data_IF_699352196347
#
_entry.id   IF_699352196347
#
_cell.length_a   1.000
_cell.length_b   1.000
_cell.length_c   1.000
_cell.angle_alpha   90.00
_cell.angle_beta   90.00
_cell.angle_gamma   90.00
#
_symmetry.space_group_name_H-M   'P 1'
#
loop_
_entity.id
_entity.type
_entity.pdbx_description
1 polymer ?
#
# COMPACT_ATOMS: atom_id res chain seq x y z
N UNK A 1 -61.65 -17.76 89.11
CA UNK A 1 -60.05 -17.28 90.01
C UNK A 1 -59.56 -16.71 88.59
N UNK A 2 -59.03 -15.57 89.04
CA UNK A 2 -58.82 -14.70 87.90
C UNK A 2 -56.92 -14.53 88.04
N UNK A 3 -56.61 -14.79 86.84
CA UNK A 3 -55.40 -14.25 86.61
C UNK A 3 -54.99 -13.27 85.55
N UNK A 4 -54.78 -12.00 85.41
CA UNK A 4 -54.82 -11.11 84.44
C UNK A 4 -53.28 -10.97 83.82
N UNK A 5 -52.71 -11.15 82.92
CA UNK A 5 -51.15 -10.86 81.75
C UNK A 5 -50.91 -9.60 81.32
N UNK A 6 -50.67 -8.36 81.52
CA UNK A 6 -50.77 -7.31 80.60
C UNK A 6 -49.54 -7.43 79.59
N UNK A 7 -49.65 -7.18 78.39
CA UNK A 7 -49.17 -6.97 76.94
C UNK A 7 -48.03 -6.33 77.07
N UNK A 8 -46.95 -5.98 77.45
CA UNK A 8 -45.84 -4.91 76.83
C UNK A 8 -45.83 -4.56 75.38
N UNK A 9 -46.19 -3.62 74.84
CA UNK A 9 -46.09 -3.31 73.63
C UNK A 9 -44.34 -2.61 73.19
N UNK A 10 -44.22 -3.51 72.05
CA UNK A 10 -42.87 -3.00 71.59
C UNK A 10 -42.71 -2.40 70.53
N UNK A 11 -42.77 -0.82 70.25
CA UNK A 11 -42.32 -0.16 69.08
C UNK A 11 -41.01 -0.78 68.56
N UNK A 12 -41.24 -1.40 67.09
CA UNK A 12 -39.77 -2.04 66.21
C UNK A 12 -39.99 -0.72 65.08
N UNK A 13 -38.83 0.17 64.88
CA UNK A 13 -38.73 1.06 64.25
C UNK A 13 -38.04 0.69 63.34
N UNK A 14 -38.42 0.54 61.94
CA UNK A 14 -37.90 0.40 61.05
C UNK A 14 -37.09 1.45 60.53
N UNK A 15 -35.90 1.41 60.24
CA UNK A 15 -35.08 2.36 59.79
C UNK A 15 -35.10 2.11 57.93
N UNK A 16 -35.80 2.71 57.05
CA UNK A 16 -35.64 2.42 56.10
C UNK A 16 -34.27 3.22 55.30
N UNK A 17 -32.98 2.51 54.51
CA UNK A 17 -31.99 2.70 54.28
C UNK A 17 -32.37 2.94 52.51
N UNK A 18 -32.32 4.32 52.63
CA UNK A 18 -32.12 4.82 50.77
C UNK A 18 -30.44 4.51 50.76
N UNK A 19 -30.24 3.40 49.63
CA UNK A 19 -29.51 2.98 48.65
C UNK A 19 -29.19 3.82 47.53
N UNK A 20 -29.05 5.03 47.33
CA UNK A 20 -29.31 5.93 46.30
C UNK A 20 -27.64 5.62 45.10
N UNK A 21 -28.06 4.49 44.39
CA UNK A 21 -27.45 3.99 43.75
C UNK A 21 -26.51 5.36 42.63
N UNK A 22 -25.53 5.89 42.79
CA UNK A 22 -24.74 6.86 42.17
C UNK A 22 -24.71 6.41 40.66
N UNK A 23 -25.15 6.28 40.12
CA UNK A 23 -24.92 6.44 38.11
C UNK A 23 -24.31 7.06 38.09
N UNK A 24 -22.74 6.63 37.97
CA UNK A 24 -21.42 7.50 37.97
C UNK A 24 -21.91 7.13 35.56
N UNK A 25 -22.39 8.17 35.26
CA UNK A 25 -21.69 8.23 33.91
C UNK A 25 -20.80 8.25 33.47
N UNK A 26 -20.03 7.18 33.36
CA UNK A 26 -18.70 7.31 32.43
C UNK A 26 -19.11 7.92 30.68
N UNK A 27 -19.11 9.17 30.94
CA UNK A 27 -18.18 10.03 30.13
C UNK A 27 -17.24 9.43 29.51
N UNK A 28 -16.88 8.64 28.12
CA UNK A 28 -16.05 8.11 28.03
C UNK A 28 -15.18 9.84 27.33
N UNK A 29 -14.36 10.53 27.59
CA UNK A 29 -13.63 11.44 26.70
C UNK A 29 -13.52 11.46 25.69
N UNK A 30 -14.44 12.52 24.86
CA UNK A 30 -14.65 12.91 23.73
C UNK A 30 -13.44 12.83 22.73
N UNK A 31 -13.17 12.08 22.15
CA UNK A 31 -12.05 11.86 21.25
C UNK A 31 -11.84 13.30 20.67
N UNK A 32 -10.25 13.68 20.64
CA UNK A 32 -10.11 15.07 20.14
C UNK A 32 -9.97 14.67 18.27
N UNK A 33 -10.58 15.71 18.09
CA UNK A 33 -10.20 15.59 16.54
C UNK A 33 -9.57 17.00 16.28
N UNK A 34 -9.54 17.31 14.31
CA UNK A 34 -8.88 18.02 13.77
C UNK A 34 -9.86 17.82 12.53
N UNK A 35 -9.53 19.15 11.73
CA UNK A 35 -9.82 19.55 10.20
C UNK A 35 -9.10 18.96 9.22
N UNK A 36 -9.03 17.37 8.67
CA UNK A 36 -8.33 17.69 7.34
C UNK A 36 -8.50 17.50 5.96
N UNK A 37 -8.09 18.19 4.83
CA UNK A 37 -8.42 18.24 3.68
C UNK A 37 -8.32 17.02 2.65
N UNK A 38 -8.62 16.47 2.30
CA UNK A 38 -8.43 15.46 1.52
C UNK A 38 -8.22 15.39 -0.10
N UNK A 39 -7.48 14.34 -0.43
CA UNK A 39 -7.09 14.88 -1.71
C UNK A 39 -8.04 15.14 -3.05
N UNK A 40 -9.68 15.17 -2.45
CA UNK A 40 -10.53 15.68 -3.44
C UNK A 40 -11.18 16.72 -3.06
N UNK A 41 -10.73 17.73 -2.00
CA UNK A 41 -11.38 19.09 -1.33
C UNK A 41 -12.10 18.70 -0.24
N UNK A 42 -12.66 17.80 -0.03
CA UNK A 42 -13.26 17.70 1.35
C UNK A 42 -12.66 18.13 2.30
N UNK A 43 -13.58 18.76 3.34
CA UNK A 43 -13.13 19.46 4.77
C UNK A 43 -13.54 18.18 5.76
N UNK A 44 -13.13 17.21 6.30
CA UNK A 44 -13.12 16.26 6.83
C UNK A 44 -13.05 16.51 8.69
N UNK A 45 -13.52 16.40 9.32
CA UNK A 45 -13.31 16.27 10.99
C UNK A 45 -13.08 14.87 11.00
N UNK A 46 -11.58 14.52 11.48
CA UNK A 46 -10.79 13.46 11.95
C UNK A 46 -10.13 13.49 13.46
N UNK A 47 -10.50 12.43 14.14
CA UNK A 47 -9.77 11.62 15.24
C UNK A 47 -8.22 12.26 15.04
N UNK A 48 -7.45 12.63 15.99
CA UNK A 48 -6.43 13.08 16.31
C UNK A 48 -5.41 12.01 16.14
N UNK A 49 -6.28 10.74 16.73
CA UNK A 49 -5.49 9.42 17.30
C UNK A 49 -6.32 8.40 17.51
N UNK A 50 -6.68 8.40 15.81
CA UNK A 50 -7.74 6.82 14.92
C UNK A 50 -7.96 5.83 15.80
N UNK A 51 -8.41 4.96 16.53
CA UNK A 51 -8.50 4.18 17.59
C UNK A 51 -9.17 2.62 16.39
N UNK A 52 -9.96 3.22 15.69
CA UNK A 52 -10.43 1.59 14.71
C UNK A 52 -10.64 2.32 13.06
N UNK A 53 -9.88 2.18 12.16
CA UNK A 53 -9.38 2.65 11.25
C UNK A 53 -9.89 1.68 10.23
N UNK A 54 -10.65 1.44 8.96
CA UNK A 54 -11.26 0.87 7.96
C UNK A 54 -10.46 1.52 6.84
N UNK A 55 -9.35 0.56 5.93
CA UNK A 55 -8.61 0.79 4.71
C UNK A 55 -9.61 -0.18 3.73
N UNK A 56 -9.62 1.03 2.37
CA UNK A 56 -10.00 0.33 1.49
C UNK A 56 -9.34 -0.12 0.20
N UNK A 57 -7.70 0.22 0.42
CA UNK A 57 -7.11 0.27 -0.33
C UNK A 57 -5.68 -0.75 -0.19
N UNK A 58 -5.82 -1.72 -0.25
CA UNK A 58 -4.83 -2.63 -0.15
C UNK A 58 -3.29 -2.29 -0.26
N UNK A 59 -2.86 -2.05 -1.33
CA UNK A 59 -1.12 -2.45 -1.57
C UNK A 59 -0.89 -0.78 -1.17
N UNK A 60 -2.02 0.25 -1.56
CA UNK A 60 -1.46 2.12 -1.35
C UNK A 60 -2.00 2.08 0.21
N UNK A 61 -2.86 1.70 0.85
CA UNK A 61 -3.09 2.33 1.65
C UNK A 61 -3.24 1.13 3.42
N UNK A 62 -3.42 0.22 2.75
CA UNK A 62 -3.36 -0.94 4.21
C UNK A 62 -1.79 -1.05 4.57
N UNK A 63 -1.32 -1.49 3.62
CA UNK A 63 0.20 -1.86 3.83
C UNK A 63 1.12 -1.26 4.35
N UNK A 64 0.69 0.51 4.23
CA UNK A 64 1.49 1.75 5.59
C UNK A 64 1.13 1.48 6.29
N UNK A 65 -0.19 1.13 6.92
CA UNK A 65 -0.85 1.16 7.87
C UNK A 65 -0.47 -0.13 8.98
N UNK A 66 -0.33 -1.52 8.52
CA UNK A 66 0.12 -1.90 9.32
C UNK A 66 1.73 -1.92 9.46
N UNK A 67 2.48 -1.53 8.87
CA UNK A 67 3.88 -0.99 8.75
C UNK A 67 3.90 0.01 10.21
N UNK A 68 3.28 1.00 9.85
CA UNK A 68 3.00 2.05 11.53
C UNK A 68 2.50 1.67 11.91
N UNK A 69 1.86 0.24 12.37
CA UNK A 69 1.35 0.24 13.47
C UNK A 69 -0.24 0.52 13.87
N UNK A 70 -0.29 1.45 12.81
CA UNK A 70 -1.81 2.01 13.13
C UNK A 70 -3.60 1.04 13.61
N UNK A 71 -3.63 1.56 14.20
CA UNK A 71 -5.40 0.82 14.56
C UNK A 71 -6.57 0.53 14.16
N UNK A 72 -5.65 -0.42 13.18
CA UNK A 72 -6.38 -1.45 11.29
C UNK A 72 -7.80 -2.42 12.03
N UNK A 73 -8.97 -1.93 12.09
CA UNK A 73 -9.91 -3.20 12.50
C UNK A 73 -10.53 -3.60 11.06
N UNK A 74 -10.64 -3.06 10.06
CA UNK A 74 -10.87 -3.32 8.51
C UNK A 74 -9.94 -3.32 7.05
N UNK A 75 -10.39 -4.03 6.58
CA UNK A 75 -9.25 -3.93 5.19
C UNK A 75 -10.12 -4.71 3.80
N UNK A 76 -10.20 -3.56 3.17
CA UNK A 76 -10.07 -4.59 1.62
C UNK A 76 -9.39 -5.44 0.70
N UNK A 77 -9.55 -6.35 0.41
CA UNK A 77 -8.63 -7.32 -0.02
C UNK A 77 -9.01 -8.26 -1.57
N UNK A 78 -7.88 -8.67 -1.43
CA UNK A 78 -8.80 -9.31 -3.40
C UNK A 78 -8.80 -10.81 -3.06
N UNK A 79 -9.55 -11.45 -3.77
CA UNK A 79 -9.14 -12.99 -3.91
C UNK A 79 -9.07 -13.82 -5.13
N UNK A 80 -7.97 -14.17 -5.17
CA UNK A 80 -7.21 -14.75 -6.20
C UNK A 80 -7.20 -16.23 -6.12
N UNK A 81 -7.79 -17.41 -6.81
CA UNK A 81 -7.22 -18.95 -6.75
C UNK A 81 -5.92 -19.38 -6.31
N UNK A 82 -4.91 -18.57 -7.20
CA UNK A 82 -3.71 -18.80 -7.00
C UNK A 82 -2.88 -18.46 -5.53
N UNK A 83 -3.41 -17.44 -4.96
CA UNK A 83 -2.56 -16.73 -4.19
C UNK A 83 -3.61 -17.12 -2.51
N UNK A 84 -2.87 -17.45 -1.40
CA UNK A 84 -3.22 -17.34 -0.10
C UNK A 84 -4.08 -18.94 -0.51
N UNK A 85 -4.12 -19.41 -1.16
CA UNK A 85 -5.41 -21.14 -1.42
C UNK A 85 -6.81 -20.48 -1.74
N UNK A 86 -6.75 -19.27 -2.54
CA UNK A 86 -8.17 -18.51 -2.68
C UNK A 86 -8.93 -17.72 -1.74
N UNK A 87 -7.92 -17.52 -0.35
CA UNK A 87 -8.89 -16.91 0.61
C UNK A 87 -8.32 -15.22 0.87
N UNK A 88 -8.88 -14.10 0.94
CA UNK A 88 -8.76 -13.40 1.26
C UNK A 88 -7.36 -12.66 1.10
N UNK A 89 -6.49 -11.72 0.46
CA UNK A 89 -5.61 -11.26 1.37
C UNK A 89 -5.23 -9.61 0.35
N UNK A 90 -4.47 -9.18 1.35
CA UNK A 90 -4.18 -7.43 1.33
C UNK A 90 -2.73 -7.78 0.13
N UNK A 91 -3.08 -7.38 -1.08
CA UNK A 91 -1.88 -7.24 -1.62
C UNK A 91 -0.67 -6.24 -1.59
N UNK A 92 0.88 -6.35 -1.33
CA UNK A 92 1.93 -5.99 -1.25
C UNK A 92 2.17 -5.68 0.77
N UNK A 93 0.79 -6.03 1.67
CA UNK A 93 1.30 -6.90 2.41
C UNK A 93 1.33 -8.39 2.92
N UNK A 94 1.11 -9.36 1.91
CA UNK A 94 0.51 -10.55 2.02
C UNK A 94 2.05 -11.15 2.09
N UNK A 95 3.08 -10.17 1.03
CA UNK A 95 4.48 -11.06 0.58
C UNK A 95 5.24 -10.14 1.90
N UNK A 96 5.17 -8.83 1.75
CA UNK A 96 6.28 -8.13 2.34
C UNK A 96 6.34 -7.84 3.75
N UNK A 97 5.07 -7.95 4.18
CA UNK A 97 4.51 -7.75 5.86
C UNK A 97 4.18 -9.07 6.55
N UNK A 98 4.15 -10.05 5.77
CA UNK A 98 3.57 -11.69 5.97
C UNK A 98 1.91 -11.71 6.81
N UNK A 99 1.12 -10.28 6.46
CA UNK A 99 0.16 -9.92 7.04
C UNK A 99 -1.32 -11.14 6.52
N UNK A 100 -1.79 -11.55 7.07
CA UNK A 100 -2.95 -12.63 6.86
C UNK A 100 -4.32 -11.85 7.16
N UNK A 101 -5.31 -11.95 6.79
CA UNK A 101 -6.39 -11.69 7.55
C UNK A 101 -7.00 -13.43 8.47
N UNK A 102 -6.21 -14.56 8.84
CA UNK A 102 -6.38 -15.20 9.38
C UNK A 102 -5.74 -15.42 10.69
N UNK A 103 -4.77 -14.64 10.82
CA UNK A 103 -3.91 -14.41 11.72
C UNK A 103 -3.96 -13.23 12.48
N UNK A 104 -4.82 -11.99 12.11
CA UNK A 104 -5.22 -10.78 12.70
C UNK A 104 -6.50 -10.45 13.26
N UNK A 105 -6.48 -9.28 13.45
CA UNK A 105 -7.84 -8.92 14.21
C UNK A 105 -8.99 -8.34 13.00
N UNK A 106 -7.92 -8.06 12.23
CA UNK A 106 -8.34 -7.16 10.54
C UNK A 106 -9.69 -8.10 9.91
N UNK A 107 -10.91 -7.64 9.91
CA UNK A 107 -11.88 -7.98 9.46
C UNK A 107 -11.36 -7.82 7.53
N UNK A 108 -12.33 -8.48 7.22
CA UNK A 108 -11.88 -8.40 5.43
C UNK A 108 -13.51 -8.17 4.78
N UNK A 109 -13.32 -6.90 4.18
CA UNK A 109 -14.38 -5.87 4.45
C UNK A 109 -14.80 -5.61 2.76
N UNK A 110 -14.67 -6.86 2.19
CA UNK A 110 -14.32 -6.90 0.32
C UNK A 110 -13.59 -6.69 -0.40
N UNK A 111 -13.95 -6.72 -1.74
CA UNK A 111 -12.97 -6.18 -2.70
C UNK A 111 -12.49 -4.69 -2.73
N UNK A 112 -11.69 -4.41 -3.30
CA UNK A 112 -11.24 -2.95 -3.33
C UNK A 112 -11.96 -1.90 -4.58
N UNK A 113 -13.32 -3.09 -5.45
CA UNK A 113 -13.64 -2.66 -6.29
C UNK A 113 -15.54 -2.90 -6.15
N UNK A 114 -15.15 -3.85 -4.79
CA UNK A 114 -16.93 -3.82 -4.54
C UNK A 114 -16.60 -3.72 -2.82
N UNK A 115 -17.23 -2.93 -2.05
CA UNK A 115 -16.86 -3.11 -0.87
C UNK A 115 -17.73 -3.66 0.15
N UNK A 116 -18.20 -4.07 1.42
CA UNK A 116 -18.85 -4.77 1.87
C UNK A 116 -19.62 -3.62 3.14
N UNK A 117 -20.15 -2.57 2.75
CA UNK A 117 -20.83 -1.68 3.54
C UNK A 117 -21.44 -1.94 5.11
N UNK A 118 -22.09 -3.54 5.18
CA UNK A 118 -22.25 -3.69 5.87
C UNK A 118 -20.88 -4.26 7.11
N UNK A 119 -20.30 -5.05 6.81
CA UNK A 119 -19.00 -5.43 7.24
C UNK A 119 -18.23 -4.27 7.84
N UNK A 120 -17.69 -3.29 7.02
CA UNK A 120 -17.49 -2.05 7.28
C UNK A 120 -18.39 -1.26 9.21
N UNK A 121 -19.47 -1.52 8.32
CA UNK A 121 -20.10 -0.65 9.42
C UNK A 121 -20.00 -1.56 10.96
N UNK A 122 -20.41 -3.06 11.00
CA UNK A 122 -19.64 -3.46 11.88
C UNK A 122 -18.39 -3.88 12.62
N UNK A 123 -17.58 -3.24 11.69
CA UNK A 123 -16.26 -2.89 12.32
C UNK A 123 -16.30 -1.29 12.98
N UNK A 124 -17.45 -1.07 13.13
CA UNK A 124 -17.75 0.33 14.09
C UNK A 124 -16.05 1.18 13.97
N UNK A 125 -16.00 1.71 12.95
CA UNK A 125 -14.80 2.49 12.66
C UNK A 125 -14.95 4.02 12.82
N UNK A 126 -13.90 4.56 13.11
CA UNK A 126 -13.53 5.81 13.80
C UNK A 126 -12.85 6.67 12.57
N UNK A 127 -12.26 6.16 11.69
CA UNK A 127 -11.88 6.66 10.47
C UNK A 127 -11.78 5.64 9.44
N UNK A 128 -12.27 6.23 8.34
CA UNK A 128 -12.32 5.42 7.08
C UNK A 128 -11.20 5.78 5.67
N UNK A 129 -10.42 5.16 5.15
CA UNK A 129 -9.23 5.53 4.12
C UNK A 129 -9.50 4.78 2.77
N UNK A 130 -9.95 5.70 2.17
CA UNK A 130 -9.97 5.29 0.38
C UNK A 130 -9.71 6.28 -0.74
N UNK A 131 -8.92 5.20 -1.78
CA UNK A 131 -8.53 5.98 -2.80
C UNK A 131 -9.26 6.72 -3.79
N UNK A 132 -8.88 7.48 -4.74
CA UNK A 132 -9.70 7.83 -5.69
C UNK A 132 -10.57 6.78 -6.72
N UNK A 133 -10.31 6.03 -6.88
CA UNK A 133 -10.72 4.54 -7.25
C UNK A 133 -12.58 4.22 -6.09
N UNK A 134 -12.60 4.99 -5.12
CA UNK A 134 -13.59 4.79 -4.54
C UNK A 134 -14.32 5.56 -4.04
N UNK A 135 -14.31 6.70 -5.03
CA UNK A 135 -15.32 7.99 -5.07
C UNK A 135 -16.82 7.92 -4.85
N UNK A 136 -17.04 7.01 -5.55
CA UNK A 136 -18.36 7.09 -5.57
C UNK A 136 -19.23 6.19 -4.47
N UNK A 137 -18.52 5.51 -4.01
CA UNK A 137 -18.80 5.28 -2.42
C UNK A 137 -19.10 6.01 -1.20
N UNK A 138 -18.21 7.41 -1.53
CA UNK A 138 -17.93 8.09 -0.42
C UNK A 138 -19.33 9.28 0.53
N UNK A 139 -20.02 8.81 -0.21
CA UNK A 139 -21.11 9.52 0.26
C UNK A 139 -21.92 8.61 1.15
N UNK A 140 -22.01 7.41 0.83
CA UNK A 140 -22.39 6.16 1.78
C UNK A 140 -21.13 5.73 3.04
N UNK A 141 -20.31 5.70 2.44
CA UNK A 141 -19.14 5.53 3.71
C UNK A 141 -18.98 6.90 4.78
N UNK A 142 -19.19 7.91 4.16
CA UNK A 142 -19.43 9.25 5.07
C UNK A 142 -20.52 9.03 6.17
N UNK A 143 -21.48 8.14 6.38
CA UNK A 143 -22.70 8.14 6.63
C UNK A 143 -22.65 7.28 8.05
N UNK A 144 -20.91 6.29 7.77
CA UNK A 144 -20.98 5.52 8.64
C UNK A 144 -19.69 6.24 9.71
N UNK A 145 -18.45 6.87 9.06
CA UNK A 145 -17.49 7.32 9.50
C UNK A 145 -16.93 8.37 9.10
N UNK A 146 -16.20 9.03 9.94
CA UNK A 146 -15.52 10.29 8.64
C UNK A 146 -14.37 9.34 7.84
N UNK A 147 -14.67 10.06 6.35
CA UNK A 147 -13.82 9.04 5.70
C UNK A 147 -12.93 10.13 4.46
N UNK A 148 -11.91 9.35 4.16
CA UNK A 148 -10.83 10.44 3.92
C UNK A 148 -10.29 9.73 2.62
N UNK A 149 -9.91 10.61 1.45
CA UNK A 149 -9.64 10.23 -0.02
C UNK A 149 -8.09 10.52 -0.33
N UNK A 150 -7.27 9.38 0.01
CA UNK A 150 -5.89 9.38 -0.41
C UNK A 150 -5.95 9.39 -1.81
N UNK A 151 -5.30 10.20 -2.77
CA UNK A 151 -4.91 9.84 -4.07
C UNK A 151 -3.61 8.69 -4.17
N UNK A 152 -3.66 7.74 -5.02
CA UNK A 152 -2.77 7.18 -5.05
C UNK A 152 -1.51 6.71 -6.00
N UNK A 153 -2.20 7.66 -7.16
CA UNK A 153 -1.39 8.00 -8.43
C UNK A 153 -0.32 8.70 -9.10
N UNK A 154 -0.83 9.74 -8.96
CA UNK A 154 -0.24 11.52 -8.98
C UNK A 154 1.02 11.79 -8.28
N UNK A 155 0.62 11.22 -6.69
CA UNK A 155 1.75 11.66 -5.80
C UNK A 155 2.95 10.52 -5.63
N UNK A 156 3.89 11.26 -5.42
CA UNK A 156 5.09 10.42 -4.72
C UNK A 156 4.95 9.70 -3.69
N UNK A 157 5.44 8.43 -3.65
CA UNK A 157 5.38 7.26 -2.74
C UNK A 157 5.28 7.82 -1.19
N UNK A 158 6.82 8.11 -1.22
CA UNK A 158 6.82 8.88 0.09
C UNK A 158 6.03 10.34 0.81
N UNK A 159 5.90 10.63 0.15
CA UNK A 159 5.06 11.70 0.57
C UNK A 159 3.51 11.19 0.62
N UNK A 160 2.57 10.10 -0.11
CA UNK A 160 1.45 9.81 0.16
C UNK A 160 1.89 8.92 1.56
N UNK A 161 2.52 8.08 1.87
CA UNK A 161 2.84 7.62 2.84
C UNK A 161 2.86 8.30 3.94
N UNK A 162 3.58 9.76 4.18
CA UNK A 162 3.29 10.45 5.27
C UNK A 162 2.49 10.88 5.05
N UNK A 163 1.42 11.11 4.20
CA UNK A 163 0.20 11.64 4.57
C UNK A 163 -0.93 10.58 5.01
N UNK A 164 -1.09 9.48 4.87
CA UNK A 164 -1.02 8.31 5.67
C UNK A 164 -1.15 8.14 6.82
N UNK A 165 0.17 8.42 7.17
CA UNK A 165 0.56 8.43 8.73
C UNK A 165 0.19 9.76 9.37
N UNK A 166 0.40 10.42 8.85
CA UNK A 166 -0.74 11.59 9.43
C UNK A 166 -1.65 11.87 9.77
N UNK A 167 -2.88 11.11 8.80
CA UNK A 167 -4.40 11.09 9.22
C UNK A 167 -4.35 9.62 10.40
N UNK A 168 -3.66 8.33 10.29
CA UNK A 168 -3.65 7.86 11.30
C UNK A 168 -3.15 8.49 12.46
N UNK A 169 -2.20 9.47 12.89
CA UNK A 169 -1.54 9.77 14.27
C UNK A 169 -0.41 9.15 14.23
N UNK A 170 0.28 8.37 13.39
CA UNK A 170 1.63 7.69 13.27
C UNK A 170 2.85 8.45 12.48
N UNK A 171 3.38 9.43 12.75
CA UNK A 171 3.98 10.43 11.58
C UNK A 171 5.38 10.55 12.41
N UNK A 172 5.55 10.25 13.82
CA UNK A 172 6.82 10.04 14.49
C UNK A 172 7.38 8.78 13.96
N UNK A 173 6.11 7.53 14.05
CA UNK A 173 6.57 6.37 13.36
C UNK A 173 7.36 6.20 12.04
N UNK A 174 6.39 6.98 10.91
CA UNK A 174 6.69 7.17 9.64
C UNK A 174 8.16 7.81 9.84
N UNK A 175 8.40 8.69 10.51
CA UNK A 175 9.87 9.56 10.47
C UNK A 175 10.85 8.78 11.20
N UNK A 176 11.07 7.62 11.88
CA UNK A 176 11.82 6.84 12.52
C UNK A 176 12.27 5.93 11.34
N UNK A 177 10.61 5.44 9.79
CA UNK A 177 10.91 4.37 9.03
C UNK A 177 12.09 5.20 8.32
N UNK A 178 11.80 6.18 7.77
CA UNK A 178 12.19 7.33 6.81
C UNK A 178 13.98 7.32 7.28
N UNK A 179 14.15 7.45 8.93
CA UNK A 179 15.72 7.96 8.61
C UNK A 179 16.47 6.20 8.60
N UNK A 180 16.08 5.84 8.95
CA UNK A 180 16.40 4.03 8.46
C UNK A 180 16.42 3.46 7.44
N UNK A 181 15.41 4.53 6.26
CA UNK A 181 15.32 4.38 4.95
C UNK A 181 16.80 5.24 4.10
N UNK A 182 16.81 6.20 4.40
CA UNK A 182 17.72 7.25 4.17
C UNK A 182 19.23 6.86 4.42
N UNK A 183 19.87 6.18 5.41
CA UNK A 183 20.90 5.34 5.47
C UNK A 183 21.28 4.46 4.84
N UNK A 184 19.87 3.36 4.08
CA UNK A 184 20.25 2.13 3.40
C UNK A 184 20.23 2.94 2.20
N UNK A 185 19.65 3.66 1.72
CA UNK A 185 19.32 4.30 0.16
C UNK A 185 20.68 4.75 -0.01
N UNK A 186 21.49 5.78 0.93
CA UNK A 186 22.71 6.25 0.49
C UNK A 186 23.75 4.96 0.18
N UNK A 187 23.71 3.75 0.93
CA UNK A 187 24.86 3.05 1.05
C UNK A 187 24.39 2.13 -0.31
N UNK A 188 23.13 2.00 -1.26
CA UNK A 188 23.13 1.31 -2.48
C UNK A 188 23.15 2.52 -3.10
N UNK A 189 23.19 3.72 -3.12
CA UNK A 189 23.47 4.57 -4.39
C UNK A 189 25.02 4.78 -4.54
N UNK A 190 25.61 4.41 -3.13
CA UNK A 190 27.62 4.37 -3.33
C UNK A 190 27.81 3.20 -4.19
N UNK A 191 26.92 1.86 -4.03
CA UNK A 191 27.21 0.76 -4.97
C UNK A 191 26.83 0.84 -6.11
N UNK A 192 25.67 1.68 -6.39
CA UNK A 192 25.52 1.31 -7.89
C UNK A 192 26.52 2.94 -8.43
N UNK A 193 27.05 3.85 -8.03
CA UNK A 193 27.85 4.75 -8.70
C UNK A 193 29.13 4.26 -8.88
N UNK A 194 29.43 3.08 -7.71
CA UNK A 194 30.66 2.35 -8.19
C UNK A 194 30.64 1.13 -9.46
N UNK A 195 29.05 0.89 -9.85
CA UNK A 195 29.36 -0.22 -10.48
C UNK A 195 29.08 0.30 -12.05
N UNK A 196 28.37 1.49 -12.09
CA UNK A 196 27.99 2.34 -13.65
C UNK A 196 28.51 3.21 -13.87
N UNK A 197 29.37 4.24 -12.86
CA UNK A 197 29.58 5.03 -12.60
C UNK A 197 28.54 6.75 -12.59
N UNK A 198 28.07 7.15 -13.18
CA UNK A 198 27.01 8.07 -12.84
C UNK A 198 26.03 7.61 -13.38
N UNK A 199 24.91 7.11 -12.39
CA UNK A 199 23.48 6.78 -12.38
C UNK A 199 22.85 7.56 -13.35
N UNK A 200 22.67 8.92 -13.60
CA UNK A 200 21.76 9.84 -14.13
C UNK A 200 21.97 9.71 -15.36
N UNK A 201 23.30 9.48 -16.11
CA UNK A 201 23.66 9.35 -17.47
C UNK A 201 23.06 7.56 -17.72
N UNK A 202 22.81 6.97 -17.06
CA UNK A 202 22.18 5.58 -17.13
C UNK A 202 20.98 5.24 -16.99
N UNK A 203 19.94 4.72 -18.37
CA UNK A 203 18.53 4.28 -17.99
C UNK A 203 18.02 2.99 -17.95
N UNK A 204 16.85 3.38 -17.18
CA UNK A 204 16.12 1.73 -16.40
C UNK A 204 14.62 1.61 -17.18
N UNK A 205 14.14 0.96 -17.79
CA UNK A 205 12.89 0.98 -18.28
C UNK A 205 12.30 -0.30 -17.48
N UNK A 206 11.23 0.19 -17.15
CA UNK A 206 9.92 -0.66 -16.77
C UNK A 206 9.28 -1.06 -17.69
N UNK A 207 9.03 -2.16 -18.44
CA UNK A 207 8.60 -2.55 -19.59
C UNK A 207 7.87 -3.89 -19.86
N UNK A 208 6.68 -3.74 -20.13
CA UNK A 208 5.82 -5.25 -20.33
C UNK A 208 5.29 -5.67 -21.37
N UNK A 209 5.79 -6.94 -21.85
CA UNK A 209 4.92 -7.47 -23.59
C UNK A 209 3.33 -7.78 -23.28
N UNK A 210 2.82 -7.52 -24.16
CA UNK A 210 1.21 -7.86 -23.63
C UNK A 210 1.10 -8.16 -25.42
N UNK A 211 -0.21 -8.91 -25.42
CA UNK A 211 -0.73 -9.42 -26.01
C UNK A 211 -0.95 -8.08 -27.70
N UNK A 212 -0.14 -8.42 -28.49
CA UNK A 212 -0.35 -7.66 -29.61
C UNK A 212 0.13 -5.58 -29.35
N UNK A 213 1.01 -5.58 -28.24
CA UNK A 213 1.49 -4.19 -27.61
C UNK A 213 2.57 -4.57 -26.40
N UNK A 214 3.31 -3.95 -26.63
CA UNK A 214 4.06 -3.08 -25.50
C UNK A 214 4.13 -1.97 -24.51
N UNK A 215 4.15 -2.36 -22.94
CA UNK A 215 3.74 -1.54 -21.80
C UNK A 215 4.96 -0.83 -21.62
N UNK A 216 5.01 0.37 -21.49
CA UNK A 216 6.01 0.81 -20.45
C UNK A 216 5.29 1.86 -19.47
N UNK A 217 6.29 1.70 -18.01
CA UNK A 217 5.86 2.27 -16.98
C UNK A 217 6.49 3.99 -16.67
N UNK A 218 5.51 4.78 -16.69
CA UNK A 218 6.43 6.13 -15.52
C UNK A 218 6.06 5.74 -14.43
N UNK A 219 5.22 5.24 -14.03
CA UNK A 219 5.03 4.60 -12.51
C UNK A 219 4.52 3.31 -12.21
N UNK A 220 5.74 2.69 -11.19
CA UNK A 220 5.36 1.42 -10.83
C UNK A 220 5.73 0.88 -9.40
N UNK A 221 4.76 1.99 -8.42
CA UNK A 221 4.74 2.27 -7.13
C UNK A 221 6.34 1.82 -6.93
N UNK A 222 6.26 0.89 -5.64
CA UNK A 222 8.15 0.65 -5.27
C UNK A 222 9.33 0.54 -6.25
N UNK A 223 8.77 -0.21 -7.20
CA UNK A 223 10.13 -0.45 -8.36
C UNK A 223 10.42 1.08 -9.34
N UNK A 224 9.17 1.81 -9.20
CA UNK A 224 9.68 3.38 -10.26
C UNK A 224 10.80 4.00 -8.77
N UNK A 225 10.09 4.14 -7.98
CA UNK A 225 10.16 5.04 -6.53
C UNK A 225 11.90 4.82 -6.47
N UNK A 226 12.49 3.28 -6.51
CA UNK A 226 13.65 3.11 -6.16
C UNK A 226 14.72 3.45 -7.30
N UNK A 227 13.93 3.41 -8.78
CA UNK A 227 14.95 3.80 -9.58
C UNK A 227 15.52 5.01 -9.71
N UNK A 228 14.31 5.91 -9.48
CA UNK A 228 14.55 7.54 -9.30
C UNK A 228 15.28 7.49 -7.81
N UNK A 229 15.32 7.03 -6.83
CA UNK A 229 15.92 7.55 -5.77
C UNK A 229 17.54 6.84 -5.61
N UNK A 230 17.77 5.79 -6.55
CA UNK A 230 18.69 5.56 -6.96
C UNK A 230 19.38 6.32 -8.31
N UNK A 231 19.18 7.67 -8.58
CA UNK A 231 19.50 8.33 -9.09
C UNK A 231 19.53 7.96 -10.85
N UNK A 232 18.77 6.65 -11.46
CA UNK A 232 18.87 6.45 -12.41
C UNK A 232 17.74 7.61 -13.50
N UNK A 233 18.11 7.51 -14.77
CA UNK A 233 17.01 7.82 -16.06
C UNK A 233 15.72 7.48 -16.01
N UNK A 234 14.98 7.37 -17.08
CA UNK A 234 14.34 6.96 -17.79
C UNK A 234 14.32 6.56 -19.28
N UNK A 235 13.92 6.00 -20.19
CA UNK A 235 13.85 6.14 -21.62
C UNK A 235 12.95 7.41 -21.41
N UNK A 236 13.09 8.80 -22.13
CA UNK A 236 12.34 9.60 -22.74
C UNK A 236 10.89 9.81 -22.99
N UNK A 237 11.05 8.32 -24.22
CA UNK A 237 9.29 7.78 -24.17
C UNK A 237 8.59 7.57 -23.24
N UNK A 238 9.14 7.74 -22.06
CA UNK A 238 8.18 7.00 -20.78
C UNK A 238 8.35 8.31 -19.78
N UNK A 239 9.69 8.95 -19.48
CA UNK A 239 9.42 9.96 -18.62
C UNK A 239 8.70 11.28 -18.84
N UNK A 240 8.59 11.56 -20.30
CA UNK A 240 7.63 12.55 -20.25
C UNK A 240 5.91 12.31 -20.86
N UNK A 241 5.64 11.20 -19.67
CA UNK A 241 4.11 10.97 -20.35
C UNK A 241 3.35 11.51 -18.92
N UNK A 242 2.53 11.91 -19.34
CA UNK A 242 1.60 12.51 -18.06
C UNK A 242 0.98 11.38 -17.77
N UNK A 243 0.53 10.02 -18.17
CA UNK A 243 -0.36 8.89 -17.31
C UNK A 243 0.54 8.30 -16.90
N UNK A 244 0.79 7.54 -15.50
CA UNK A 244 1.43 6.21 -15.14
C UNK A 244 2.01 5.40 -16.01
N UNK A 245 1.68 5.16 -17.13
CA UNK A 245 1.72 4.03 -18.50
C UNK A 245 1.18 4.46 -19.62
N UNK A 246 1.73 4.05 -20.73
CA UNK A 246 1.60 3.56 -22.20
C UNK A 246 1.73 2.35 -23.09
N UNK A 247 0.35 1.71 -23.72
CA UNK A 247 0.48 0.60 -24.47
C UNK A 247 0.84 1.16 -25.38
N UNK A 248 1.96 0.91 -26.14
CA UNK A 248 2.06 0.94 -27.76
C UNK A 248 2.16 -0.06 -28.79
N UNK A 249 2.30 -0.24 -30.14
CA UNK A 249 2.13 -1.06 -31.22
C UNK A 249 3.92 -1.66 -30.71
N UNK A 250 4.18 -2.91 -31.47
CA UNK A 250 5.49 -3.77 -30.87
C UNK A 250 6.39 -2.80 -31.55
N UNK A 251 5.98 -2.30 -33.28
CA UNK A 251 6.98 -1.64 -34.02
C UNK A 251 7.69 -0.34 -33.36
N UNK A 252 7.21 0.10 -31.94
CA UNK A 252 7.44 1.53 -31.49
C UNK A 252 8.33 0.98 -29.62
N UNK A 253 8.74 -0.10 -30.04
CA UNK A 253 9.45 -0.57 -28.75
C UNK A 253 10.49 -0.54 -28.54
N UNK A 254 11.62 0.05 -29.52
CA UNK A 254 12.49 0.53 -29.61
C UNK A 254 12.68 1.99 -28.70
N UNK A 255 12.06 2.77 -28.86
CA UNK A 255 11.71 4.06 -28.36
C UNK A 255 11.78 3.89 -26.78
N UNK A 256 11.33 2.55 -26.36
CA UNK A 256 11.32 2.48 -25.09
C UNK A 256 12.79 1.54 -24.81
N UNK A 257 14.06 1.51 -25.68
CA UNK A 257 15.13 0.49 -25.44
C UNK A 257 15.99 1.41 -23.70
N UNK A 258 16.51 0.55 -22.92
CA UNK A 258 17.28 1.48 -22.15
C UNK A 258 18.71 0.61 -21.99
N UNK A 259 19.53 1.37 -20.89
CA UNK A 259 20.30 0.62 -20.46
C UNK A 259 20.36 -0.77 -20.23
N UNK A 260 19.20 -0.56 -18.88
CA UNK A 260 18.17 -1.54 -18.75
C UNK A 260 16.85 -1.70 -18.67
N UNK A 261 16.49 -3.24 -18.56
CA UNK A 261 15.25 -3.13 -18.80
C UNK A 261 14.45 -4.19 -17.83
N UNK A 262 13.38 -3.78 -17.28
CA UNK A 262 12.90 -4.83 -16.15
C UNK A 262 11.31 -4.91 -16.54
N UNK A 263 10.87 -6.00 -16.55
CA UNK A 263 9.94 -7.00 -16.99
C UNK A 263 9.53 -7.81 -15.33
N UNK A 264 7.98 -7.60 -15.27
CA UNK A 264 7.39 -8.24 -14.13
C UNK A 264 6.88 -9.55 -14.38
N UNK A 265 6.71 -10.45 -13.51
CA UNK A 265 5.97 -11.87 -13.26
C UNK A 265 5.21 -12.08 -12.22
N UNK A 266 4.39 -12.70 -12.25
CA UNK A 266 3.22 -13.08 -11.19
C UNK A 266 2.62 -14.56 -11.43
N UNK A 267 3.74 -15.84 -11.22
CA UNK A 267 2.71 -17.06 -11.33
C UNK A 267 1.48 -17.29 -11.13
N UNK A 268 1.00 -16.74 -9.79
CA UNK A 268 -0.27 -16.82 -9.03
C UNK A 268 -1.35 -16.93 -10.04
N UNK A 269 -1.62 -15.48 -11.13
CA UNK A 269 -1.83 -15.76 -12.48
C UNK A 269 -1.90 -15.90 -13.61
N UNK A 270 -1.07 -17.01 -13.57
CA UNK A 270 0.03 -17.66 -15.35
C UNK A 270 0.74 -17.23 -15.94
N UNK A 271 1.04 -15.79 -15.52
CA UNK A 271 2.36 -14.76 -16.01
C UNK A 271 3.48 -15.14 -15.41
N UNK A 272 3.86 -16.82 -15.49
CA UNK A 272 5.37 -17.30 -14.91
C UNK A 272 6.52 -16.18 -16.26
N UNK A 273 7.48 -16.69 -15.77
CA UNK A 273 8.69 -16.25 -16.33
C UNK A 273 8.65 -16.46 -17.91
N UNK A 274 8.54 -17.96 -18.07
CA UNK A 274 8.50 -18.64 -19.35
C UNK A 274 7.26 -17.33 -20.47
N UNK A 275 5.65 -17.61 -19.57
CA UNK A 275 4.83 -16.83 -20.29
C UNK A 275 5.38 -15.44 -20.68
N UNK A 276 5.79 -14.72 -20.00
CA UNK A 276 6.58 -13.49 -20.47
C UNK A 276 7.36 -13.71 -21.92
N UNK A 277 8.26 -14.46 -21.74
CA UNK A 277 9.32 -14.63 -22.88
C UNK A 277 8.17 -14.91 -24.25
N UNK A 278 7.15 -15.85 -23.69
CA UNK A 278 6.62 -16.36 -24.81
C UNK A 278 5.63 -14.75 -25.37
N UNK A 279 5.15 -14.08 -24.32
CA UNK A 279 4.62 -13.03 -24.64
C UNK A 279 5.86 -11.77 -25.49
N UNK A 280 6.58 -11.72 -25.16
CA UNK A 280 8.02 -10.94 -26.05
C UNK A 280 8.63 -11.67 -27.16
N UNK A 281 8.24 -12.74 -27.58
CA UNK A 281 8.47 -13.60 -29.05
C UNK A 281 7.57 -13.63 -29.39
N UNK A 282 6.56 -13.18 -29.16
CA UNK A 282 5.22 -12.89 -30.07
C UNK A 282 4.90 -11.45 -30.45
N UNK A 283 4.88 -10.83 -29.84
CA UNK A 283 5.27 -9.29 -29.85
C UNK A 283 6.57 -8.39 -30.57
N UNK A 284 7.23 -8.75 -30.15
CA UNK A 284 8.75 -8.47 -30.75
C UNK A 284 9.97 -9.72 -31.35
N UNK A 285 9.38 -10.34 -32.74
CA UNK A 285 10.76 -10.89 -32.87
C UNK A 285 11.55 -10.42 -33.38
N UNK A 286 12.60 -12.00 -32.39
CA UNK A 286 14.01 -11.06 -32.40
C UNK A 286 14.60 -10.23 -31.44
N UNK A 287 13.78 -9.54 -30.31
CA UNK A 287 13.86 -8.92 -29.33
C UNK A 287 14.96 -8.83 -28.45
N UNK A 288 15.75 -10.42 -28.35
CA UNK A 288 16.76 -11.03 -27.63
C UNK A 288 17.90 -9.83 -28.17
N UNK A 289 18.05 -10.00 -29.67
CA UNK A 289 19.14 -9.22 -30.62
C UNK A 289 18.89 -7.93 -31.11
N UNK A 290 17.88 -7.76 -30.55
CA UNK A 290 17.42 -5.83 -31.70
C UNK A 290 17.46 -5.23 -30.26
N UNK A 291 16.95 -5.38 -28.77
CA UNK A 291 16.90 -4.38 -27.62
C UNK A 291 18.39 -4.35 -26.99
N UNK A 292 18.89 -3.03 -26.78
CA UNK A 292 20.17 -3.19 -26.29
C UNK A 292 19.97 -4.13 -24.75
N UNK A 293 19.53 -3.90 -23.84
CA UNK A 293 19.55 -4.38 -22.54
C UNK A 293 19.06 -6.17 -22.79
N UNK A 294 18.45 -6.49 -23.93
CA UNK A 294 17.97 -7.97 -24.05
C UNK A 294 19.68 -8.39 -24.37
N UNK A 295 20.37 -7.93 -25.63
CA UNK A 295 21.67 -8.18 -26.13
C UNK A 295 22.91 -7.99 -24.80
N UNK A 296 22.74 -7.40 -24.23
CA UNK A 296 24.08 -7.30 -22.87
C UNK A 296 23.48 -7.76 -22.29
N UNK A 297 22.55 -8.41 -21.58
CA UNK A 297 22.25 -9.47 -20.56
C UNK A 297 22.05 -8.08 -19.86
N UNK A 298 21.76 -7.00 -20.00
CA UNK A 298 20.84 -5.68 -18.52
C UNK A 298 19.41 -5.86 -18.69
N UNK A 299 18.59 -7.12 -19.58
CA UNK A 299 17.41 -7.15 -19.08
C UNK A 299 16.60 -8.06 -18.19
N UNK A 300 16.25 -7.97 -17.24
CA UNK A 300 15.94 -8.91 -16.12
C UNK A 300 14.56 -8.85 -15.56
N UNK A 301 14.15 -9.76 -14.83
CA UNK A 301 12.35 -9.90 -14.41
C UNK A 301 12.73 -10.09 -12.86
N UNK A 302 11.59 -9.56 -12.35
CA UNK A 302 11.45 -9.32 -10.72
C UNK A 302 9.71 -9.63 -10.52
N UNK A 303 9.53 -10.45 -8.94
CA UNK A 303 8.03 -10.69 -8.96
C UNK A 303 7.07 -9.26 -8.80
N UNK A 304 5.97 -9.45 -9.57
CA UNK A 304 5.03 -8.04 -9.59
C UNK A 304 4.64 -7.73 -8.38
N UNK A 305 4.51 -8.99 -7.15
CA UNK A 305 3.83 -8.13 -6.37
C UNK A 305 4.53 -8.12 -4.90
N UNK A 306 6.03 -7.96 -4.93
CA UNK A 306 6.89 -7.53 -4.17
C UNK A 306 7.10 -5.58 -4.69
N UNK A 307 7.33 -5.88 -5.93
CA UNK A 307 6.92 -4.78 -6.79
C UNK A 307 6.40 -3.36 -6.62
N UNK A 308 4.95 -4.23 -5.69
CA UNK A 308 3.87 -2.92 -5.92
C UNK A 308 3.58 -2.25 -4.37
N UNK A 309 4.10 -3.13 -3.51
CA UNK A 309 4.12 -2.72 -2.15
C UNK A 309 4.20 -1.53 -1.87
N UNK A 310 3.87 -0.54 -1.15
CA UNK A 310 4.12 0.80 -0.88
C UNK A 310 4.29 0.53 0.96
N UNK A 311 5.61 0.09 1.23
CA UNK A 311 5.92 0.25 2.66
C UNK A 311 7.09 0.35 2.87
N UNK A 312 7.81 0.51 3.79
CA UNK A 312 9.49 0.88 3.79
C UNK A 312 10.17 -1.02 3.52
N UNK A 313 9.48 -1.63 4.20
CA UNK A 313 9.76 -3.14 3.94
C UNK A 313 9.80 -3.42 2.57
N UNK A 314 8.85 -3.45 2.39
CA UNK A 314 8.64 -3.01 0.41
C UNK A 314 9.68 -2.44 -0.12
N UNK A 315 10.61 -1.21 -0.30
CA UNK A 315 11.17 -0.43 -0.61
C UNK A 315 12.66 -1.20 -0.06
N UNK A 316 12.34 -1.47 0.77
CA UNK A 316 13.81 -2.16 1.32
C UNK A 316 13.88 -3.53 0.32
N UNK A 317 13.03 -4.68 0.32
CA UNK A 317 13.22 -5.59 -0.47
C UNK A 317 13.39 -5.05 -2.26
N UNK A 318 13.03 -4.06 -2.81
CA UNK A 318 12.62 -3.96 -4.04
C UNK A 318 14.37 -3.16 -4.38
N UNK A 319 14.97 -2.39 -3.35
CA UNK A 319 16.08 -1.79 -3.85
C UNK A 319 17.34 -2.87 -3.58
N UNK A 320 17.49 -4.09 -2.46
CA UNK A 320 17.93 -5.42 -2.11
C UNK A 320 18.26 -5.83 -4.15
N UNK A 321 16.77 -6.17 -4.60
CA UNK A 321 16.93 -6.81 -5.81
C UNK A 321 17.25 -6.05 -6.91
N UNK A 322 16.81 -4.65 -6.70
CA UNK A 322 17.26 -3.90 -8.09
C UNK A 322 18.93 -3.39 -7.88
N UNK A 323 19.07 -3.26 -6.71
CA UNK A 323 20.95 -3.05 -6.63
C UNK A 323 21.69 -4.45 -7.17
N UNK A 324 21.25 -5.93 -6.58
CA UNK A 324 21.66 -6.54 -6.77
C UNK A 324 21.87 -7.41 -8.17
N UNK A 325 20.71 -7.03 -9.16
CA UNK A 325 20.74 -6.77 -10.35
C UNK A 325 21.00 -6.61 -11.35
N UNK A 326 21.57 -4.97 -10.97
CA UNK A 326 22.26 -4.50 -11.39
C UNK A 326 23.98 -4.44 -11.21
N UNK A 327 24.08 -4.67 -10.03
CA UNK A 327 25.77 -4.66 -9.58
C UNK A 327 26.53 -6.04 -9.85
N UNK A 328 25.64 -7.14 -10.27
CA UNK A 328 26.09 -8.32 -10.80
C UNK A 328 26.39 -8.75 -12.41
N UNK A 329 25.89 -7.64 -13.00
CA UNK A 329 26.20 -7.62 -14.21
C UNK A 329 26.89 -6.75 -15.02
N UNK A 330 27.95 -7.28 -15.69
CA UNK A 330 28.58 -6.03 -16.26
C UNK A 330 27.93 -5.10 -17.59
N UNK A 331 28.13 -3.98 -16.86
CA UNK A 331 27.04 -2.80 -17.35
C UNK A 331 28.10 -2.03 -18.36
N UNK A 332 27.23 -2.05 -19.90
CA UNK A 332 27.46 -1.62 -21.24
C UNK A 332 26.52 -0.50 -21.31
N UNK A 333 26.95 0.22 -21.66
CA UNK A 333 25.76 1.74 -22.36
C UNK A 333 24.68 1.59 -22.86
N UNK A 334 23.89 2.10 -23.45
CA UNK A 334 23.26 1.88 -24.45
C UNK A 334 24.05 3.50 -25.28
N UNK A 335 23.97 3.15 -26.73
CA UNK A 335 24.68 4.17 -27.61
C UNK A 335 24.03 5.17 -28.22
N UNK A 336 23.99 6.52 -27.35
CA UNK A 336 23.29 7.54 -28.30
C UNK A 336 23.42 7.42 -30.16
N UNK A 337 22.58 7.22 -30.69
CA UNK A 337 21.96 7.33 -32.14
C UNK A 337 22.20 8.60 -32.36
#
# INVERSE_FOLDING_TARGET
MTFSFQSVGRLASAAALVVVAGLSSFSAPAQETRLFVDDMGHEVEIPVDPQRIVSLRGEQITAPLIELGAALVGSSGRVDAGVNGGAPYVRGAYDALGFRFENSDVTWVGDPNQYDLEAIALAEPDLILLSEGGVESYEQLSLIAPSVIIAGWEEDLLARYRKIADVAGKLDVYEELLEDWDVRLAAAQEVIAQTVGDPGAVSVGVIEPRSGSVRGFRTYDALTQIIHELGFSMPEAIADLEDARIDVSPELVHEFDADFMISTYWPATGTTVEAIYELWDAAVPNWRDELHAARTNQYFMVHREEMRAVSFAALRSVLNIVVSQIATRGFVPLEAE
#
